data_IF_519473650687
#
_entry.id   IF_519473650687
#
_cell.length_a   1.000
_cell.length_b   1.000
_cell.length_c   1.000
_cell.angle_alpha   90.00
_cell.angle_beta   90.00
_cell.angle_gamma   90.00
#
_symmetry.space_group_name_H-M   'P 1'
#
loop_
_entity.id
_entity.type
_entity.pdbx_description
1 polymer ?
#
# COMPACT_ATOMS: atom_id res chain seq x y z
N UNK A 1 -9.56 41.43 114.65
CA UNK A 1 -9.87 40.65 113.27
C UNK A 1 -8.37 40.37 113.13
N UNK A 2 -7.93 38.79 113.10
CA UNK A 2 -6.93 38.07 112.93
C UNK A 2 -7.17 37.04 112.20
N UNK A 3 -7.61 36.63 110.60
CA UNK A 3 -7.05 35.43 109.72
C UNK A 3 -7.11 35.84 108.82
N UNK A 4 -5.97 35.85 107.96
CA UNK A 4 -5.54 35.89 106.76
C UNK A 4 -4.23 35.39 106.75
N UNK A 5 -3.55 34.97 107.55
CA UNK A 5 -1.88 34.29 107.50
C UNK A 5 -1.93 33.27 107.09
N UNK A 6 -2.45 32.36 107.77
CA UNK A 6 -2.87 30.48 107.64
C UNK A 6 -2.59 30.39 106.53
N UNK A 7 -3.20 30.93 105.51
CA UNK A 7 -3.59 30.49 104.09
C UNK A 7 -2.43 30.99 103.14
N UNK A 8 -1.70 31.59 103.26
CA UNK A 8 -0.61 31.90 102.93
C UNK A 8 1.04 31.40 103.37
N UNK A 9 0.93 30.24 104.55
CA UNK A 9 1.83 29.90 105.39
C UNK A 9 1.49 28.34 104.77
N UNK A 10 0.32 28.24 103.97
CA UNK A 10 0.23 26.75 103.51
C UNK A 10 1.01 26.54 102.37
N UNK A 11 0.20 27.87 101.28
CA UNK A 11 0.72 28.15 100.37
C UNK A 11 2.53 27.65 99.87
N UNK A 12 3.19 28.19 100.99
CA UNK A 12 4.88 27.98 101.26
C UNK A 12 5.53 26.75 102.08
N UNK A 13 4.43 25.87 102.69
CA UNK A 13 5.52 24.59 102.73
C UNK A 13 6.00 23.81 101.56
N UNK A 14 6.97 24.30 101.52
CA UNK A 14 8.05 23.28 100.96
C UNK A 14 7.94 22.65 99.50
N UNK A 15 8.07 23.19 98.52
CA UNK A 15 8.73 22.33 97.49
C UNK A 15 9.96 21.13 97.87
N UNK A 16 9.69 20.36 98.33
CA UNK A 16 11.07 19.39 99.35
C UNK A 16 11.66 19.21 97.60
N UNK A 17 12.91 18.88 97.41
CA UNK A 17 13.55 18.46 96.44
C UNK A 17 12.79 17.29 95.84
N UNK A 18 12.75 16.39 96.66
CA UNK A 18 11.54 15.19 96.19
C UNK A 18 10.08 15.78 95.23
N UNK A 19 9.32 16.23 95.97
CA UNK A 19 7.94 16.79 94.68
C UNK A 19 8.65 17.28 93.91
N UNK A 20 10.17 18.09 93.86
CA UNK A 20 10.16 19.00 92.44
C UNK A 20 10.97 17.83 91.52
N UNK A 21 11.52 16.48 92.36
CA UNK A 21 12.45 15.27 91.40
C UNK A 21 11.07 14.42 90.89
N UNK A 22 9.63 14.62 91.35
CA UNK A 22 8.25 13.65 91.51
C UNK A 22 7.89 14.63 89.89
N UNK A 23 7.62 15.76 90.27
CA UNK A 23 6.91 16.68 89.05
C UNK A 23 7.81 16.81 87.80
N UNK A 24 9.08 16.25 87.86
CA UNK A 24 10.13 16.42 86.62
C UNK A 24 9.94 15.06 86.51
N UNK A 25 10.00 13.79 86.81
CA UNK A 25 9.07 12.33 86.28
C UNK A 25 8.17 12.29 85.97
N UNK A 26 7.03 12.98 86.35
CA UNK A 26 5.31 12.97 85.80
C UNK A 26 5.91 14.45 84.84
N UNK A 27 6.45 14.93 84.20
CA UNK A 27 6.75 15.70 83.57
C UNK A 27 7.36 15.36 82.23
N UNK A 28 8.07 14.11 82.49
CA UNK A 28 9.01 14.05 81.74
C UNK A 28 8.02 12.11 80.78
N UNK A 29 7.70 11.40 81.83
CA UNK A 29 6.60 10.55 81.50
C UNK A 29 5.31 10.83 80.71
N UNK A 30 4.97 12.69 80.89
CA UNK A 30 3.72 12.90 79.88
C UNK A 30 4.65 13.43 78.66
N UNK A 31 5.74 13.76 78.79
CA UNK A 31 6.84 14.10 77.27
C UNK A 31 7.05 12.52 76.57
N UNK A 32 7.04 11.65 77.26
CA UNK A 32 7.54 10.62 76.52
C UNK A 32 6.20 10.17 75.91
N UNK A 33 4.66 9.90 76.93
CA UNK A 33 3.41 9.64 76.41
C UNK A 33 3.36 10.34 75.10
N UNK A 34 3.18 11.56 75.04
CA UNK A 34 2.97 12.77 73.97
C UNK A 34 4.22 11.96 72.82
N UNK A 35 5.04 11.90 72.99
CA UNK A 35 6.27 11.00 71.85
C UNK A 35 5.66 9.90 71.19
N UNK A 36 5.05 9.11 72.35
CA UNK A 36 4.54 7.39 71.70
C UNK A 36 3.02 8.02 70.96
N UNK A 37 2.24 8.44 71.71
CA UNK A 37 0.92 9.17 70.89
C UNK A 37 1.83 10.14 68.99
N UNK A 38 2.32 10.41 69.35
CA UNK A 38 3.16 11.29 68.02
C UNK A 38 3.93 10.22 67.27
N UNK A 39 4.21 8.97 67.44
CA UNK A 39 4.97 8.36 66.68
C UNK A 39 3.66 7.10 65.81
N UNK A 40 2.43 7.23 66.74
CA UNK A 40 1.53 5.81 66.68
C UNK A 40 0.68 6.81 65.88
N UNK A 41 0.31 8.01 65.28
CA UNK A 41 -0.33 9.04 64.80
C UNK A 41 0.91 9.16 63.53
N UNK A 42 2.16 9.05 63.22
CA UNK A 42 3.22 9.10 62.17
C UNK A 42 3.26 8.20 61.37
N UNK A 43 2.97 6.60 62.08
CA UNK A 43 2.87 5.27 61.45
C UNK A 43 2.04 5.64 59.78
N UNK A 44 0.51 5.58 60.10
CA UNK A 44 -0.30 5.59 58.91
C UNK A 44 0.08 6.49 57.88
N UNK A 45 0.50 7.84 57.92
CA UNK A 45 1.48 8.77 57.35
C UNK A 45 2.58 8.60 57.19
N UNK A 46 3.18 7.63 57.09
CA UNK A 46 4.76 7.41 56.87
C UNK A 46 4.28 6.25 55.74
N UNK A 47 3.25 5.03 56.20
CA UNK A 47 2.60 4.33 55.24
C UNK A 47 2.30 4.69 54.25
N UNK A 48 1.25 5.97 53.86
CA UNK A 48 1.20 6.48 52.74
C UNK A 48 1.98 7.44 51.52
N UNK A 49 3.22 7.50 52.75
CA UNK A 49 4.33 8.76 52.08
C UNK A 49 5.06 7.14 51.42
N UNK A 50 5.24 6.23 51.70
CA UNK A 50 6.13 4.69 51.40
C UNK A 50 5.03 4.02 49.91
N UNK A 51 3.85 4.25 50.71
CA UNK A 51 2.63 3.98 49.30
C UNK A 51 2.89 4.80 48.04
N UNK A 52 2.93 6.43 47.84
CA UNK A 52 2.84 7.58 46.94
C UNK A 52 4.55 7.44 46.58
N UNK A 53 4.98 7.80 47.02
CA UNK A 53 6.92 7.07 46.72
C UNK A 53 6.42 5.77 45.88
N UNK A 54 6.15 4.88 46.12
CA UNK A 54 6.12 3.58 45.09
C UNK A 54 5.17 4.05 44.17
N UNK A 55 4.00 4.01 44.01
CA UNK A 55 3.13 4.95 43.27
C UNK A 55 3.90 5.96 42.09
N UNK A 56 4.35 6.69 42.58
CA UNK A 56 5.72 7.38 41.27
C UNK A 56 6.67 7.00 40.78
N UNK A 57 7.17 5.93 41.32
CA UNK A 57 8.51 5.06 40.79
C UNK A 57 7.50 4.00 39.79
N UNK A 58 6.51 3.74 40.26
CA UNK A 58 5.44 2.93 39.36
C UNK A 58 4.86 3.45 37.84
N UNK A 59 4.70 4.91 38.01
CA UNK A 59 3.99 5.71 37.31
C UNK A 59 5.40 6.16 36.14
N UNK A 60 6.37 6.61 36.47
CA UNK A 60 7.50 7.09 36.05
C UNK A 60 8.37 5.83 35.24
N UNK A 61 7.87 4.66 35.80
CA UNK A 61 8.86 3.15 35.22
C UNK A 61 7.45 2.93 33.68
N UNK A 62 6.29 3.18 34.27
CA UNK A 62 5.44 3.13 32.81
C UNK A 62 5.33 3.94 31.89
N UNK A 63 5.65 5.29 32.03
CA UNK A 63 6.12 6.21 30.98
C UNK A 63 7.07 6.04 30.44
N UNK A 64 8.32 5.74 30.96
CA UNK A 64 9.38 5.56 30.24
C UNK A 64 9.57 4.30 29.49
N UNK A 65 8.80 3.40 29.81
CA UNK A 65 8.74 1.76 28.88
C UNK A 65 7.75 2.30 28.21
N UNK A 66 6.71 3.47 27.99
CA UNK A 66 5.71 3.64 26.84
C UNK A 66 6.74 4.13 25.84
N UNK A 67 7.49 5.70 26.62
CA UNK A 67 8.21 6.19 25.54
C UNK A 67 8.90 5.70 24.55
N UNK A 68 10.18 4.48 25.57
CA UNK A 68 10.65 3.57 24.74
C UNK A 68 9.97 2.48 23.55
N UNK A 69 8.74 2.46 23.98
CA UNK A 69 7.57 1.21 22.91
C UNK A 69 7.02 2.71 21.70
N UNK A 70 7.04 3.36 21.68
CA UNK A 70 6.52 4.62 20.66
C UNK A 70 7.85 4.45 20.06
N UNK A 71 9.08 5.27 20.64
CA UNK A 71 10.42 5.49 19.75
C UNK A 71 10.18 4.26 19.32
N UNK A 72 10.19 2.87 19.48
CA UNK A 72 10.76 1.65 18.79
C UNK A 72 9.88 1.27 17.68
N UNK A 73 8.40 1.68 17.55
CA UNK A 73 7.62 1.79 16.79
C UNK A 73 7.85 2.81 15.65
N UNK A 74 7.91 3.86 15.93
CA UNK A 74 8.19 4.76 15.07
C UNK A 74 9.39 4.51 14.17
N UNK A 75 10.45 4.35 14.61
CA UNK A 75 11.86 3.55 14.33
C UNK A 75 11.47 2.59 12.87
N UNK A 76 10.14 1.42 13.37
CA UNK A 76 10.05 0.29 12.20
C UNK A 76 9.14 0.72 11.49
N UNK A 77 8.19 1.93 11.72
CA UNK A 77 7.52 2.46 10.53
C UNK A 77 8.47 3.26 9.54
N UNK A 78 9.15 4.30 10.05
CA UNK A 78 9.72 4.90 9.22
C UNK A 78 10.81 3.75 8.30
N UNK A 79 11.42 2.80 9.20
CA UNK A 79 12.50 1.84 7.99
C UNK A 79 11.16 0.97 7.21
N UNK A 80 10.00 0.70 7.49
CA UNK A 80 9.18 0.39 6.45
C UNK A 80 8.84 1.20 5.48
N UNK A 81 8.65 2.48 5.85
CA UNK A 81 7.97 3.68 4.75
C UNK A 81 9.20 3.51 3.83
N UNK A 82 10.55 3.98 4.16
CA UNK A 82 11.75 3.91 3.40
C UNK A 82 11.80 3.03 2.37
N UNK A 83 11.61 1.96 3.16
CA UNK A 83 11.82 0.33 2.37
C UNK A 83 10.40 0.18 1.20
N UNK A 84 9.75 1.40 1.36
CA UNK A 84 8.00 1.05 0.58
C UNK A 84 8.78 2.09 -0.49
N UNK A 85 9.31 3.20 -0.07
CA UNK A 85 9.91 4.26 -1.35
C UNK A 85 10.56 3.62 -2.10
N UNK A 86 11.89 3.24 -1.48
CA UNK A 86 12.83 1.86 -2.42
C UNK A 86 11.87 1.06 -3.27
N UNK A 87 11.19 0.30 -2.91
CA UNK A 87 10.69 -1.18 -3.69
C UNK A 87 9.71 -0.26 -4.54
N UNK A 88 8.93 0.46 -4.36
CA UNK A 88 8.28 1.20 -5.53
C UNK A 88 8.94 2.41 -6.63
N UNK A 89 9.88 3.15 -6.05
CA UNK A 89 10.95 3.76 -7.28
C UNK A 89 11.78 2.60 -8.04
N UNK A 90 11.94 1.46 -7.60
CA UNK A 90 12.34 0.64 -8.13
C UNK A 90 11.70 -0.12 -9.17
N UNK A 91 10.60 -0.58 -8.63
CA UNK A 91 8.83 -0.72 -9.67
C UNK A 91 9.12 0.00 -10.68
N UNK A 92 8.96 1.61 -10.37
CA UNK A 92 8.60 2.45 -11.45
C UNK A 92 9.48 2.47 -12.45
N UNK A 93 10.71 2.32 -12.24
CA UNK A 93 12.13 2.44 -13.20
C UNK A 93 12.04 0.72 -14.05
N UNK A 94 11.91 -0.16 -13.53
CA UNK A 94 11.60 -1.40 -13.81
C UNK A 94 10.02 -1.53 -14.93
N UNK A 95 9.55 -0.81 -14.93
CA UNK A 95 7.93 -0.46 -15.69
C UNK A 95 8.61 0.17 -16.66
N UNK A 96 9.70 1.31 -16.24
CA UNK A 96 9.65 2.32 -17.92
C UNK A 96 10.29 1.34 -18.49
N UNK A 97 11.67 0.66 -18.12
CA UNK A 97 12.35 -0.10 -18.85
C UNK A 97 11.57 -1.05 -19.84
N UNK A 98 10.62 -1.77 -19.27
CA UNK A 98 9.61 -2.73 -20.12
C UNK A 98 9.11 -2.00 -20.69
N UNK A 99 8.44 -0.94 -20.79
CA UNK A 99 7.54 0.04 -21.17
C UNK A 99 8.25 -0.07 -22.49
N UNK A 100 9.67 0.98 -22.32
CA UNK A 100 10.40 1.78 -23.32
C UNK A 100 10.83 0.14 -24.40
N UNK A 101 11.37 -1.01 -23.87
CA UNK A 101 11.77 -2.03 -24.65
C UNK A 101 10.01 -2.13 -25.16
N UNK A 102 9.37 -3.03 -24.54
CA UNK A 102 8.46 -3.08 -25.44
C UNK A 102 7.59 -2.18 -26.58
N UNK A 103 7.79 -0.45 -26.73
CA UNK A 103 7.27 0.54 -27.34
C UNK A 103 8.53 0.05 -28.42
N UNK A 104 10.03 0.39 -28.42
CA UNK A 104 10.88 -0.31 -29.41
C UNK A 104 10.82 -1.51 -30.29
N UNK A 105 10.36 -2.53 -29.27
CA UNK A 105 9.86 -3.76 -30.16
C UNK A 105 8.46 -3.45 -31.03
N UNK A 106 7.95 -2.73 -30.06
CA UNK A 106 6.07 -2.63 -31.50
C UNK A 106 6.72 -1.56 -32.70
N UNK A 107 7.53 -0.82 -32.43
CA UNK A 107 8.12 0.17 -33.65
C UNK A 107 8.58 -0.72 -34.56
N UNK A 108 9.93 -1.77 -34.09
CA UNK A 108 9.85 -2.63 -35.32
C UNK A 108 9.21 -3.65 -35.77
N UNK A 109 8.51 -4.19 -35.59
CA UNK A 109 7.21 -5.08 -35.63
C UNK A 109 6.42 -4.09 -36.88
N UNK A 110 5.94 -2.68 -36.28
CA UNK A 110 5.55 -1.88 -37.25
C UNK A 110 5.95 -1.56 -38.83
N UNK A 111 6.98 -1.05 -38.08
CA UNK A 111 8.04 -1.38 -39.17
C UNK A 111 8.48 -2.39 -40.50
N UNK A 112 8.35 -3.53 -39.80
CA UNK A 112 8.20 -4.43 -40.64
C UNK A 112 6.87 -4.75 -41.65
N UNK A 113 6.39 -4.76 -41.05
CA UNK A 113 4.66 -4.78 -41.48
C UNK A 113 4.14 -3.48 -42.47
N UNK A 114 4.88 -2.51 -42.21
CA UNK A 114 4.64 -1.26 -43.42
C UNK A 114 5.85 -1.53 -44.66
N UNK A 115 6.70 -2.12 -44.46
CA UNK A 115 7.99 -2.54 -45.64
C UNK A 115 7.43 -3.85 -45.98
N UNK A 116 6.68 -4.80 -45.48
CA UNK A 116 6.19 -5.72 -45.89
C UNK A 116 4.61 -5.24 -46.93
N UNK A 117 4.28 -4.37 -46.43
CA UNK A 117 2.83 -3.89 -47.68
C UNK A 117 3.53 -2.81 -48.14
N UNK A 118 4.34 -2.48 -48.14
CA UNK A 118 5.41 -1.93 -49.33
C UNK A 118 5.68 -2.42 -50.26
N UNK A 119 6.48 -3.57 -50.09
CA UNK A 119 6.74 -4.40 -50.93
C UNK A 119 5.13 -5.28 -51.80
N UNK A 120 4.53 -5.84 -50.49
CA UNK A 120 3.12 -6.28 -51.68
C UNK A 120 2.88 -5.62 -52.34
N UNK A 121 2.57 -4.15 -52.27
CA UNK A 121 1.93 -3.07 -53.32
C UNK A 121 2.80 -3.03 -54.56
N UNK A 122 4.22 -2.81 -54.11
CA UNK A 122 5.30 -2.60 -55.41
C UNK A 122 5.29 -3.84 -56.29
N UNK A 123 4.65 -5.12 -55.95
CA UNK A 123 4.46 -6.11 -56.52
C UNK A 123 3.34 -6.23 -56.88
N UNK A 124 2.27 -5.53 -56.83
CA UNK A 124 0.68 -5.52 -57.53
C UNK A 124 0.87 -4.71 -58.24
N UNK A 125 1.71 -3.51 -58.34
CA UNK A 125 1.60 -2.55 -59.65
C UNK A 125 2.39 -2.93 -60.45
N UNK A 126 3.18 -4.21 -60.51
CA UNK A 126 4.64 -4.46 -61.67
C UNK A 126 3.47 -5.77 -61.99
N UNK A 127 3.06 -6.53 -61.29
CA UNK A 127 1.89 -7.26 -61.79
C UNK A 127 0.85 -6.93 -62.47
N UNK A 128 0.36 -5.77 -62.15
CA UNK A 128 -1.10 -5.20 -63.25
C UNK A 128 -0.29 -4.89 -64.53
N UNK A 129 0.82 -4.47 -64.67
CA UNK A 129 1.70 -3.57 -65.43
C UNK A 129 2.31 -4.96 -66.68
N UNK A 130 1.74 -6.68 -66.20
CA UNK A 130 2.09 -7.24 -67.17
C UNK A 130 0.72 -7.54 -68.21
N UNK A 131 -0.51 -7.50 -67.44
CA UNK A 131 -1.48 -7.54 -67.56
C UNK A 131 -2.58 -6.21 -68.23
N UNK A 132 -2.32 -5.37 -67.65
CA UNK A 132 -2.62 -4.07 -68.51
C UNK A 132 -2.08 -3.23 -69.08
N UNK A 133 -2.30 -1.78 -69.52
CA UNK A 133 -1.48 -0.85 -70.17
C UNK A 133 -1.11 0.33 -68.53
N UNK A 134 -0.31 1.53 -68.73
CA UNK A 134 -0.17 1.88 -68.07
C UNK A 134 -1.23 3.28 -67.62
N UNK A 135 -2.08 2.92 -68.94
CA UNK A 135 -3.43 4.19 -69.03
C UNK A 135 -4.41 3.09 -67.95
N UNK A 136 -3.96 2.11 -68.03
CA UNK A 136 -5.75 1.04 -67.03
C UNK A 136 -5.30 1.49 -65.53
N UNK A 137 -3.49 0.98 -65.27
CA UNK A 137 -3.11 1.50 -64.10
C UNK A 137 -3.38 2.72 -63.76
N UNK A 138 -3.46 4.37 -64.53
CA UNK A 138 -3.49 5.54 -64.39
C UNK A 138 -4.99 5.78 -63.88
N UNK A 139 -5.94 5.06 -64.52
CA UNK A 139 -7.25 5.12 -64.43
C UNK A 139 -7.57 4.24 -63.09
N UNK A 140 -7.04 3.32 -62.69
CA UNK A 140 -7.87 2.94 -61.18
C UNK A 140 -7.06 3.22 -60.27
N UNK A 141 -5.83 4.26 -60.49
CA UNK A 141 -5.51 4.62 -59.03
C UNK A 141 -5.31 6.29 -58.77
N UNK A 142 -6.00 6.76 -60.08
CA UNK A 142 -6.70 8.29 -60.47
C UNK A 142 -5.21 8.86 -60.60
N UNK A 143 -4.39 8.55 -61.42
CA UNK A 143 -3.14 8.94 -61.21
C UNK A 143 -2.51 9.31 -62.90
N UNK A 144 -1.62 9.89 -63.22
CA UNK A 144 -1.45 10.60 -64.78
C UNK A 144 -0.66 9.35 -65.17
N UNK A 145 -0.64 9.34 -66.75
CA UNK A 145 -0.34 8.16 -67.17
C UNK A 145 1.20 8.27 -66.92
N UNK A 146 2.03 9.46 -67.04
CA UNK A 146 3.44 9.41 -66.83
C UNK A 146 3.88 9.31 -65.02
N UNK A 147 3.31 9.37 -64.19
CA UNK A 147 3.18 8.91 -62.89
C UNK A 147 2.69 7.34 -62.69
N UNK A 148 2.66 7.13 -63.14
CA UNK A 148 1.66 5.58 -63.72
C UNK A 148 2.80 5.02 -64.47
N UNK A 149 3.81 5.12 -64.95
CA UNK A 149 4.95 5.03 -65.63
C UNK A 149 6.14 4.96 -64.16
N UNK A 150 6.02 6.21 -63.95
CA UNK A 150 7.31 6.59 -63.09
C UNK A 150 6.75 5.28 -61.70
N UNK A 151 5.65 4.94 -60.98
CA UNK A 151 5.37 4.31 -60.49
C UNK A 151 5.63 2.70 -60.29
N UNK A 152 5.44 2.55 -61.64
CA UNK A 152 6.20 0.52 -62.14
C UNK A 152 7.39 0.75 -62.03
N UNK A 153 8.35 1.80 -62.31
CA UNK A 153 9.56 1.91 -62.50
C UNK A 153 10.48 1.42 -61.39
N UNK A 154 9.82 2.46 -60.22
CA UNK A 154 10.31 2.29 -58.86
C UNK A 154 9.70 1.56 -57.89
N UNK A 155 8.24 0.71 -58.21
CA UNK A 155 8.04 -0.11 -57.80
C UNK A 155 9.26 -1.67 -57.64
N UNK A 156 9.60 -2.03 -59.66
CA UNK A 156 10.55 -2.62 -60.09
C UNK A 156 11.95 -2.26 -59.36
N UNK A 157 12.14 -0.97 -58.86
CA UNK A 157 13.84 -0.73 -58.29
C UNK A 157 13.57 -1.44 -56.80
N UNK A 158 12.44 -1.26 -56.30
CA UNK A 158 12.38 -1.72 -54.72
C UNK A 158 11.82 -2.95 -54.81
N UNK A 159 11.60 -3.70 -55.74
CA UNK A 159 11.31 -4.84 -55.74
C UNK A 159 12.79 -5.85 -55.52
N UNK A 160 13.40 -5.00 -56.95
CA UNK A 160 15.27 -5.59 -57.09
C UNK A 160 15.91 -5.57 -55.55
N UNK A 161 15.74 -4.24 -55.49
CA UNK A 161 16.61 -3.86 -53.75
C UNK A 161 16.13 -5.04 -52.83
N UNK A 162 15.03 -5.37 -52.41
CA UNK A 162 14.69 -6.52 -51.71
C UNK A 162 14.66 -8.39 -52.46
N UNK A 163 15.17 -8.12 -53.15
CA UNK A 163 15.81 -9.46 -54.38
C UNK A 163 15.06 -10.37 -54.78
N UNK A 164 13.50 -9.74 -54.55
CA UNK A 164 12.15 -10.18 -55.30
C UNK A 164 12.41 -9.89 -56.80
N UNK A 165 12.69 -11.28 -57.77
CA UNK A 165 12.64 -10.61 -59.11
C UNK A 165 10.72 -10.91 -59.77
N UNK A 166 10.83 -9.69 -60.09
CA UNK A 166 9.20 -9.99 -60.33
C UNK A 166 8.81 -10.74 -62.20
N UNK A 167 8.70 -12.01 -61.92
CA UNK A 167 8.56 -12.61 -63.09
C UNK A 167 7.37 -12.38 -63.39
N UNK A 168 6.92 -12.21 -64.62
CA UNK A 168 6.00 -12.62 -65.68
C UNK A 168 4.71 -13.85 -65.18
N UNK A 169 3.71 -13.90 -64.71
CA UNK A 169 2.66 -15.13 -64.45
C UNK A 169 3.03 -16.10 -65.15
N UNK A 170 3.46 -16.72 -65.87
CA UNK A 170 3.15 -18.30 -66.40
C UNK A 170 2.25 -18.89 -66.76
N UNK A 171 1.25 -18.10 -67.39
CA UNK A 171 -0.16 -18.77 -67.20
C UNK A 171 -0.07 -20.08 -67.22
N UNK A 172 -0.26 -20.93 -66.40
CA UNK A 172 -1.10 -22.27 -65.80
C UNK A 172 -2.22 -22.17 -65.18
N UNK A 173 -3.61 -22.39 -65.81
CA UNK A 173 -5.07 -23.13 -65.77
C UNK A 173 -6.04 -22.44 -64.59
N UNK A 174 -6.97 -22.25 -65.08
CA UNK A 174 -7.83 -22.23 -64.62
C UNK A 174 -8.78 -23.01 -63.92
N UNK A 175 -9.30 -23.28 -62.82
CA UNK A 175 -10.64 -23.93 -62.52
C UNK A 175 -11.07 -25.31 -61.94
N UNK A 176 -11.25 -25.41 -61.29
CA UNK A 176 -11.87 -26.59 -60.39
C UNK A 176 -12.63 -26.34 -58.98
N UNK A 177 -13.86 -26.14 -58.74
CA UNK A 177 -15.12 -26.25 -58.97
C UNK A 177 -16.04 -25.96 -57.69
N UNK A 178 -17.54 -25.13 -58.76
CA UNK A 178 -18.39 -24.92 -58.06
C UNK A 178 -19.36 -25.95 -56.78
N UNK A 179 -19.76 -25.81 -56.07
CA UNK A 179 -20.79 -26.75 -55.84
C UNK A 179 -22.03 -26.03 -55.05
N UNK A 180 -23.28 -26.44 -55.39
CA UNK A 180 -24.02 -25.29 -54.89
C UNK A 180 -25.31 -25.03 -53.97
N UNK A 181 -26.08 -24.27 -54.11
CA UNK A 181 -27.44 -24.27 -52.80
C UNK A 181 -27.60 -25.39 -52.45
N UNK A 182 -28.25 -25.61 -50.94
CA UNK A 182 -28.99 -25.40 -50.17
C UNK A 182 -30.40 -25.85 -50.61
N UNK A 183 -31.84 -26.15 -49.58
CA UNK A 183 -31.48 -25.57 -48.38
C UNK A 183 -32.40 -26.61 -47.39
N UNK A 184 -32.76 -25.94 -45.78
CA UNK A 184 -33.07 -26.43 -44.50
C UNK A 184 -34.29 -27.83 -44.50
N UNK A 185 -34.82 -27.96 -43.10
CA UNK A 185 -35.76 -27.47 -42.60
C UNK A 185 -35.57 -27.70 -41.42
N UNK A 186 -36.14 -26.94 -40.26
CA UNK A 186 -36.87 -26.48 -38.92
C UNK A 186 -37.13 -27.35 -38.01
N UNK A 187 -36.05 -27.30 -37.08
CA UNK A 187 -37.55 -27.32 -35.58
C UNK A 187 -37.25 -29.07 -34.88
N UNK A 188 -36.38 -28.88 -33.90
CA UNK A 188 -37.65 -29.72 -32.48
C UNK A 188 -36.33 -29.45 -31.44
N UNK A 189 -36.56 -28.45 -30.35
CA UNK A 189 -36.50 -28.55 -28.84
C UNK A 189 -37.29 -29.94 -28.52
N UNK A 190 -37.09 -30.13 -27.03
CA UNK A 190 -37.03 -30.14 -25.79
C UNK A 190 -35.93 -30.94 -24.85
N UNK A 191 -35.54 -30.24 -23.61
CA UNK A 191 -35.75 -31.29 -22.53
C UNK A 191 -34.95 -30.47 -21.44
N UNK A 192 -35.43 -29.55 -20.28
CA UNK A 192 -34.27 -29.28 -19.06
C UNK A 192 -35.33 -31.05 -18.14
N UNK A 193 -33.97 -31.02 -17.47
CA UNK A 193 -34.22 -31.29 -15.67
C UNK A 193 -33.22 -31.27 -15.02
N UNK A 194 -33.87 -30.23 -14.30
CA UNK A 194 -33.61 -30.19 -12.84
C UNK A 194 -32.54 -30.41 -12.02
N UNK A 195 -31.68 -30.07 -11.08
CA UNK A 195 -31.46 -29.99 -9.80
C UNK A 195 -30.23 -31.05 -9.23
N UNK A 196 -29.32 -30.88 -8.30
CA UNK A 196 -29.46 -30.37 -7.06
C UNK A 196 -27.93 -30.17 -6.73
N UNK A 197 -28.00 -29.33 -5.55
CA UNK A 197 -27.21 -29.39 -4.57
C UNK A 197 -25.60 -28.33 -5.14
N UNK A 198 -25.07 -27.24 -3.89
CA UNK A 198 -25.39 -26.69 -2.59
C UNK A 198 -24.69 -25.67 -2.38
N UNK A 199 -25.05 -24.73 -1.43
CA UNK A 199 -24.95 -23.19 -1.12
C UNK A 199 -23.27 -22.31 -1.14
N UNK A 200 -23.63 -21.38 -0.81
CA UNK A 200 -22.79 -20.73 0.55
C UNK A 200 -23.86 -20.28 1.46
N UNK A 201 -23.32 -19.83 2.74
CA UNK A 201 -24.04 -19.34 3.62
C UNK A 201 -23.32 -17.48 3.94
N UNK A 202 -24.22 -16.84 4.77
CA UNK A 202 -24.45 -15.97 5.16
C UNK A 202 -23.45 -14.95 5.76
N UNK A 203 -24.06 -13.54 5.96
CA UNK A 203 -23.12 -12.48 6.25
C UNK A 203 -22.28 -12.17 7.37
N UNK A 204 -22.12 -11.20 7.78
CA UNK A 204 -21.37 -10.27 9.00
C UNK A 204 -22.37 -9.32 8.91
N UNK A 205 -23.40 -9.37 9.94
CA UNK A 205 -23.60 -8.16 10.41
C UNK A 205 -22.93 -7.04 10.92
N UNK A 206 -23.85 -5.55 10.70
CA UNK A 206 -22.81 -4.42 11.28
C UNK A 206 -23.45 -3.95 12.75
N UNK A 207 -22.50 -4.11 13.73
CA UNK A 207 -23.19 -3.59 14.76
C UNK A 207 -22.38 -2.46 15.38
N UNK A 208 -22.91 -1.91 16.06
CA UNK A 208 -22.39 -0.03 16.60
C UNK A 208 -21.24 -0.85 17.88
N UNK A 209 -20.16 0.15 17.87
CA UNK A 209 -19.72 0.68 19.30
C UNK A 209 -19.79 1.80 18.97
#
# INVERSE_FOLDING_TARGET
>A
MASTNEAATRSRRLHTVKNVEQNVKEARQKALAAQQRIEILAKPLNAVSQKLARLERESSSVEAAGERRIESLQEALDKKIEKLKADTAAKIEQTKKDTAAKLTELQKNQQGSEDALALEYAQAVVQFSFGGSNADLATVLGITNKAAKELIASSTEDLEKAGISAKQPTESAAAAAAEKEDPAPAGALPADHEAAAEKPADSPTLASA
#
